data_IF_670816786252
#
_entry.id   IF_670816786252
#
_cell.length_a   1.000
_cell.length_b   1.000
_cell.length_c   1.000
_cell.angle_alpha   90.00
_cell.angle_beta   90.00
_cell.angle_gamma   90.00
#
_symmetry.space_group_name_H-M   'P 1'
#
loop_
_entity.id
_entity.type
_entity.pdbx_description
1 polymer ?
#
# COMPACT_ATOMS: atom_id res chain seq x y z
N UNK A 1 5.84 -20.63 -3.58
CA UNK A 1 5.86 -19.33 -3.55
C UNK A 1 6.63 -18.34 -3.49
N UNK A 2 7.87 -18.78 -2.35
CA UNK A 2 9.06 -17.77 -2.33
C UNK A 2 9.66 -17.88 -3.32
N UNK A 3 9.59 -18.18 -4.70
CA UNK A 3 10.64 -17.92 -6.04
C UNK A 3 9.65 -16.69 -6.41
N UNK A 4 8.56 -16.77 -6.52
CA UNK A 4 7.42 -15.63 -7.39
C UNK A 4 7.84 -14.31 -6.57
N UNK A 5 8.10 -14.70 -5.11
CA UNK A 5 8.62 -13.25 -4.44
C UNK A 5 9.74 -12.51 -4.89
N UNK A 6 10.83 -14.02 -4.83
CA UNK A 6 12.04 -13.12 -5.17
C UNK A 6 12.05 -12.62 -6.78
N UNK A 7 11.64 -13.23 -7.40
CA UNK A 7 11.29 -12.71 -8.86
C UNK A 7 10.95 -11.27 -8.94
N UNK A 8 9.56 -10.77 -8.16
CA UNK A 8 9.35 -9.69 -8.01
C UNK A 8 10.28 -8.62 -7.68
N UNK A 9 10.99 -8.82 -6.60
CA UNK A 9 11.86 -8.17 -5.93
C UNK A 9 13.00 -7.93 -6.74
N UNK A 10 13.88 -9.05 -8.05
CA UNK A 10 14.76 -8.91 -8.88
C UNK A 10 14.31 -8.10 -9.93
N UNK A 11 12.73 -7.94 -10.82
CA UNK A 11 12.42 -7.47 -11.29
C UNK A 11 12.58 -5.75 -10.81
N UNK A 12 11.84 -5.39 -9.89
CA UNK A 12 11.84 -4.15 -9.39
C UNK A 12 13.49 -3.72 -8.48
N UNK A 13 14.80 -3.87 -8.34
CA UNK A 13 16.07 -4.07 -8.10
C UNK A 13 16.24 -2.25 -8.80
N UNK A 14 16.09 -1.84 -9.82
CA UNK A 14 16.46 -0.58 -10.29
C UNK A 14 15.16 0.42 -9.89
N UNK A 15 13.88 -0.02 -9.39
CA UNK A 15 13.68 1.17 -8.96
C UNK A 15 13.41 1.48 -7.68
N UNK A 16 13.90 0.42 -6.64
CA UNK A 16 14.38 0.16 -5.37
C UNK A 16 15.29 1.45 -5.11
N UNK A 17 15.75 1.47 -5.99
CA UNK A 17 17.25 2.18 -6.04
C UNK A 17 16.91 3.58 -6.26
N UNK A 18 16.01 3.90 -7.05
CA UNK A 18 15.54 5.51 -7.34
C UNK A 18 14.63 5.93 -6.16
N UNK A 19 13.25 4.88 -5.51
CA UNK A 19 12.87 4.93 -4.28
C UNK A 19 13.64 5.54 -3.20
N UNK A 20 14.91 4.62 -2.72
CA UNK A 20 15.53 5.11 -1.89
C UNK A 20 15.93 5.91 -2.02
N UNK A 21 17.11 6.85 -3.05
CA UNK A 21 16.94 8.49 -3.53
C UNK A 21 15.96 9.30 -3.20
N UNK A 22 14.72 8.77 -3.96
CA UNK A 22 13.86 10.06 -3.38
C UNK A 22 13.40 9.82 -2.24
N UNK A 23 13.19 8.51 -0.87
CA UNK A 23 13.09 8.67 0.09
C UNK A 23 13.80 9.57 1.20
N UNK A 24 15.34 9.36 0.55
CA UNK A 24 16.22 10.28 1.32
C UNK A 24 16.38 11.88 1.27
N UNK A 25 15.56 11.92 -0.03
CA UNK A 25 15.63 13.20 -0.33
C UNK A 25 14.18 14.32 0.43
N UNK A 26 12.99 13.11 0.55
CA UNK A 26 11.66 13.55 1.51
C UNK A 26 12.46 13.75 2.93
N UNK A 27 13.38 12.86 3.27
CA UNK A 27 13.56 12.63 4.44
C UNK A 27 14.33 14.23 4.92
N UNK A 28 15.46 14.40 4.26
CA UNK A 28 16.46 15.54 4.41
C UNK A 28 15.77 16.97 3.99
N UNK A 29 14.81 16.98 3.17
CA UNK A 29 14.04 18.35 2.95
C UNK A 29 12.84 18.41 4.06
N UNK A 30 11.98 17.17 4.54
CA UNK A 30 11.43 17.49 5.36
C UNK A 30 12.24 18.18 6.95
N UNK A 31 13.34 17.62 6.95
CA UNK A 31 14.02 18.14 8.31
C UNK A 31 14.71 19.91 8.20
N UNK A 32 15.07 19.77 6.74
CA UNK A 32 15.38 21.06 6.50
C UNK A 32 14.22 22.78 6.67
N UNK A 33 12.89 22.36 6.36
CA UNK A 33 11.96 22.79 6.15
C UNK A 33 11.71 23.42 7.42
N UNK A 34 11.70 22.40 8.59
CA UNK A 34 11.03 22.22 9.95
C UNK A 34 9.49 21.59 9.66
N UNK A 35 9.31 20.38 9.22
CA UNK A 35 7.93 20.00 8.79
C UNK A 35 7.79 18.89 10.10
N UNK A 36 6.83 18.78 10.95
CA UNK A 36 7.00 17.58 11.48
C UNK A 36 7.07 16.26 11.40
N UNK A 37 8.09 15.69 11.99
CA UNK A 37 8.21 13.72 11.54
C UNK A 37 7.14 12.98 11.21
N UNK A 38 6.36 13.07 11.55
CA UNK A 38 4.79 12.22 11.30
C UNK A 38 4.52 12.78 9.69
N UNK A 39 4.41 13.78 9.42
CA UNK A 39 4.06 13.98 8.17
C UNK A 39 4.86 13.54 7.51
N UNK A 40 6.17 13.82 7.10
CA UNK A 40 7.15 13.33 5.98
C UNK A 40 7.28 12.12 5.97
N UNK A 41 7.44 11.41 6.95
CA UNK A 41 7.49 9.95 7.48
C UNK A 41 6.04 9.41 6.65
N UNK A 42 4.75 9.81 7.01
CA UNK A 42 3.67 9.01 6.85
C UNK A 42 3.62 9.37 4.77
N UNK A 43 4.41 10.46 4.20
CA UNK A 43 4.25 10.83 3.10
C UNK A 43 5.07 10.14 2.28
N UNK A 44 6.69 9.70 2.62
CA UNK A 44 7.66 8.86 2.36
C UNK A 44 7.08 7.39 2.03
N UNK A 45 6.46 6.54 3.63
CA UNK A 45 5.95 5.24 3.52
C UNK A 45 5.06 5.37 2.36
N UNK A 46 3.92 6.05 1.97
CA UNK A 46 2.73 6.00 0.65
C UNK A 46 3.43 6.02 -0.29
N UNK A 47 4.15 7.21 -0.64
CA UNK A 47 5.27 7.40 -1.80
C UNK A 47 5.86 6.14 -1.85
N UNK A 48 6.72 5.04 -1.01
CA UNK A 48 7.47 4.37 -1.12
C UNK A 48 6.39 3.21 -1.47
N UNK A 49 6.33 2.66 -0.19
CA UNK A 49 5.18 1.34 -1.10
C UNK A 49 3.97 1.67 -1.65
N UNK A 50 3.38 2.36 -2.27
CA UNK A 50 2.37 2.70 -2.93
C UNK A 50 3.08 2.35 -4.31
N UNK A 51 4.14 2.97 -4.81
CA UNK A 51 5.10 3.14 -6.02
C UNK A 51 5.21 1.99 -6.08
N UNK A 52 5.69 1.11 -5.38
CA UNK A 52 6.72 -0.55 -5.65
C UNK A 52 5.40 -0.84 -5.94
N UNK A 53 4.05 -0.75 -4.77
CA UNK A 53 3.00 -1.49 -5.49
C UNK A 53 2.70 -1.06 -6.86
N UNK A 54 2.41 -0.34 -7.30
CA UNK A 54 1.93 0.35 -8.34
C UNK A 54 2.77 0.03 -10.06
N UNK A 55 4.08 0.29 -9.91
CA UNK A 55 5.22 -0.50 -10.47
C UNK A 55 4.83 -1.68 -10.92
N UNK A 56 4.82 -2.13 -9.28
CA UNK A 56 4.79 -4.38 -9.64
C UNK A 56 3.55 -4.63 -10.68
N UNK A 57 2.20 -4.29 -10.43
CA UNK A 57 1.23 -4.31 -11.53
C UNK A 57 1.25 -3.17 -12.98
N UNK A 58 2.16 -2.25 -12.91
CA UNK A 58 2.80 -1.79 -14.09
C UNK A 58 3.54 -2.92 -15.13
N UNK A 59 4.39 -3.09 -14.08
CA UNK A 59 5.56 -4.06 -14.71
C UNK A 59 4.77 -5.41 -15.20
N UNK A 60 3.65 -5.69 -14.41
CA UNK A 60 3.17 -7.30 -14.93
C UNK A 60 2.44 -7.07 -16.17
N UNK A 61 1.64 -6.00 -16.68
CA UNK A 61 1.19 -5.75 -17.70
C UNK A 61 2.22 -6.00 -18.86
N UNK A 62 3.27 -4.73 -18.84
CA UNK A 62 4.34 -4.91 -19.84
C UNK A 62 4.83 -6.18 -20.62
N UNK A 63 4.62 -7.55 -19.56
CA UNK A 63 5.37 -8.11 -19.46
C UNK A 63 4.48 -9.62 -19.84
N UNK A 64 3.29 -9.39 -19.65
CA UNK A 64 1.69 -10.35 -19.71
C UNK A 64 2.15 -10.87 -18.56
N UNK A 65 2.50 -10.70 -17.64
CA UNK A 65 3.25 -11.54 -16.55
C UNK A 65 2.05 -12.17 -15.85
N UNK A 66 0.54 -12.09 -16.01
CA UNK A 66 -0.55 -13.02 -15.57
C UNK A 66 -0.65 -14.00 -16.29
N UNK A 67 -0.57 -13.81 -17.91
CA UNK A 67 -0.48 -15.18 -19.01
C UNK A 67 0.78 -15.90 -18.64
N UNK A 68 1.63 -15.19 -18.57
CA UNK A 68 2.67 -15.72 -18.32
C UNK A 68 3.00 -16.99 -17.26
N UNK A 69 2.36 -16.69 -15.87
CA UNK A 69 2.39 -17.08 -14.47
C UNK A 69 1.52 -18.72 -14.57
N UNK A 70 0.28 -18.31 -15.39
CA UNK A 70 -0.50 -19.03 -14.87
C UNK A 70 -1.05 -20.47 -16.45
N UNK A 71 0.59 -19.61 -17.35
CA UNK A 71 1.14 -21.30 -18.35
C UNK A 71 2.17 -22.28 -17.87
N UNK A 72 2.37 -21.38 -16.33
CA UNK A 72 3.53 -22.70 -15.64
C UNK A 72 2.82 -23.19 -14.79
N UNK A 73 3.25 -24.97 -14.23
CA UNK A 73 2.73 -25.43 -13.54
C UNK A 73 2.85 -25.05 -11.94
N UNK A 74 2.46 -24.09 -11.71
CA UNK A 74 1.97 -23.36 -10.58
C UNK A 74 0.74 -23.11 -10.36
N UNK A 75 0.20 -23.48 -8.91
CA UNK A 75 -1.17 -23.39 -8.49
C UNK A 75 -1.38 -21.84 -8.44
N UNK A 76 -2.62 -21.11 -8.85
CA UNK A 76 -3.24 -19.94 -8.97
C UNK A 76 -3.60 -19.31 -7.57
N UNK A 77 -3.51 -20.30 -6.87
CA UNK A 77 -3.41 -19.98 -5.07
C UNK A 77 -1.95 -19.21 -5.04
N UNK A 78 -1.18 -19.97 -5.10
CA UNK A 78 0.23 -19.51 -4.84
C UNK A 78 0.77 -18.05 -5.44
N UNK A 79 0.08 -18.18 -6.47
CA UNK A 79 0.32 -16.61 -7.34
C UNK A 79 -0.36 -15.63 -6.44
N UNK A 80 -1.25 -15.64 -6.13
CA UNK A 80 -2.41 -14.86 -5.23
C UNK A 80 -1.90 -14.71 -4.07
N UNK A 81 -1.44 -15.65 -3.49
CA UNK A 81 -0.91 -15.84 -2.19
C UNK A 81 0.14 -15.04 -2.40
N UNK A 82 1.20 -15.35 -3.25
CA UNK A 82 2.85 -14.64 -3.66
C UNK A 82 2.55 -12.87 -3.37
N UNK A 83 1.63 -12.66 -3.99
CA UNK A 83 1.28 -11.05 -4.16
C UNK A 83 0.90 -10.26 -2.95
N UNK A 84 0.15 -11.12 -2.21
CA UNK A 84 -0.50 -10.05 -1.17
C UNK A 84 0.68 -10.03 -0.21
N UNK A 85 1.16 -11.40 -0.24
CA UNK A 85 2.88 -11.82 1.11
C UNK A 85 3.75 -10.53 0.55
N UNK A 86 3.84 -10.34 -0.66
CA UNK A 86 4.58 -9.84 -1.47
C UNK A 86 5.24 -8.29 -0.76
N UNK A 87 3.36 -7.90 -0.80
CA UNK A 87 3.12 -6.28 -0.49
C UNK A 87 3.17 -6.38 1.03
N UNK A 88 3.11 -6.77 1.45
CA UNK A 88 3.40 -6.90 3.26
C UNK A 88 4.70 -7.17 3.42
N UNK A 89 6.06 -7.67 2.95
CA UNK A 89 6.81 -7.84 3.19
C UNK A 89 7.53 -6.65 2.44
N UNK A 90 7.27 -6.05 1.53
CA UNK A 90 7.11 -4.55 0.75
C UNK A 90 7.39 -3.36 1.74
N UNK A 91 5.95 -3.11 2.09
CA UNK A 91 5.31 -2.53 3.11
C UNK A 91 7.06 -2.60 4.54
N UNK A 92 7.24 -3.59 5.48
CA UNK A 92 7.71 -3.90 5.94
C UNK A 92 8.71 -2.99 5.86
N UNK A 93 9.26 -3.41 4.59
CA UNK A 93 11.10 -2.98 4.34
C UNK A 93 10.96 -1.70 4.07
N UNK A 94 10.28 -1.17 3.69
CA UNK A 94 10.41 0.35 3.19
C UNK A 94 9.74 1.07 4.62
N UNK A 95 8.87 0.51 5.70
CA UNK A 95 8.85 0.98 7.07
C UNK A 95 10.19 1.10 7.99
N UNK A 96 10.82 0.37 7.78
CA UNK A 96 12.30 -0.32 8.40
C UNK A 96 13.10 0.42 8.05
N UNK A 97 13.31 0.80 6.53
CA UNK A 97 14.18 1.69 5.31
C UNK A 97 14.06 3.03 6.28
N UNK A 98 12.78 3.68 5.93
CA UNK A 98 12.58 4.94 6.90
C UNK A 98 12.86 5.34 8.09
N UNK A 99 13.17 4.22 9.19
CA UNK A 99 13.26 4.31 10.21
C UNK A 99 14.76 4.78 10.38
N UNK A 100 15.73 3.72 9.90
CA UNK A 100 16.93 3.74 9.44
C UNK A 100 17.41 5.53 8.95
N UNK A 101 16.92 5.87 8.08
CA UNK A 101 17.50 6.95 6.95
C UNK A 101 17.23 8.22 7.96
N UNK A 102 15.95 8.10 8.43
CA UNK A 102 15.56 9.86 9.05
C UNK A 102 16.11 9.79 10.71
N UNK A 103 16.62 8.14 11.27
CA UNK A 103 17.52 8.61 12.93
C UNK A 103 18.81 8.78 11.99
N UNK A 104 19.48 8.62 10.91
CA UNK A 104 20.70 8.81 10.53
C UNK A 104 20.21 10.72 10.55
N UNK A 105 19.51 10.86 9.38
CA UNK A 105 19.34 12.42 9.04
C UNK A 105 19.15 13.12 10.75
N UNK A 106 18.52 12.74 11.62
CA UNK A 106 18.39 13.98 12.77
C UNK A 106 18.99 13.62 13.80
N UNK A 107 19.95 12.74 13.45
CA UNK A 107 21.17 12.68 14.73
C UNK A 107 20.62 12.06 16.11
N UNK A 108 19.29 11.69 15.55
CA UNK A 108 18.74 11.42 16.80
C UNK A 108 17.69 9.86 16.64
N UNK A 109 17.19 9.58 17.59
CA UNK A 109 15.98 8.57 17.06
C UNK A 109 14.42 9.16 17.33
N UNK A 110 13.84 8.90 16.53
CA UNK A 110 12.42 9.17 16.57
C UNK A 110 11.10 8.75 17.63
N UNK A 111 10.73 9.81 18.39
CA UNK A 111 9.81 9.03 19.70
C UNK A 111 9.07 7.91 18.68
N UNK A 112 9.31 6.59 19.37
CA UNK A 112 8.63 5.43 18.69
C UNK A 112 7.39 5.44 18.34
N UNK A 113 6.08 6.27 19.27
CA UNK A 113 5.04 6.54 18.74
C UNK A 113 5.13 7.15 17.18
N UNK A 114 5.44 8.23 17.23
CA UNK A 114 5.50 9.34 16.12
C UNK A 114 5.55 8.35 14.92
N UNK A 115 6.65 7.65 14.60
CA UNK A 115 7.26 6.38 14.22
C UNK A 115 5.82 5.34 13.57
N UNK A 116 5.44 4.54 14.70
CA UNK A 116 3.95 4.04 14.82
C UNK A 116 2.97 4.58 14.14
N UNK A 117 2.61 5.47 14.64
CA UNK A 117 1.67 6.25 14.04
C UNK A 117 2.23 7.01 12.13
N UNK A 118 2.96 7.47 12.32
CA UNK A 118 2.87 7.45 10.90
C UNK A 118 3.01 5.62 9.50
N UNK A 119 3.95 5.16 10.18
CA UNK A 119 3.89 3.86 9.40
C UNK A 119 2.78 3.11 9.19
N UNK A 120 1.41 3.28 10.45
CA UNK A 120 0.19 2.86 10.60
C UNK A 120 -0.66 3.76 9.45
N UNK A 121 -0.30 4.93 9.33
CA UNK A 121 -1.02 5.79 8.54
C UNK A 121 -1.36 5.25 7.25
N UNK A 122 0.60 4.91 6.69
CA UNK A 122 0.66 4.66 5.44
C UNK A 122 0.06 3.52 5.23
N UNK A 123 0.01 1.77 5.92
CA UNK A 123 -0.03 0.75 5.92
C UNK A 123 -1.18 0.92 5.78
N UNK A 124 -2.74 1.62 6.31
CA UNK A 124 -3.72 1.53 6.22
C UNK A 124 -4.63 1.98 5.03
N UNK A 125 -3.63 3.05 4.37
CA UNK A 125 -3.91 3.24 3.26
C UNK A 125 -3.48 2.57 1.72
N UNK A 126 -2.31 1.84 2.04
CA UNK A 126 -1.62 0.88 1.23
C UNK A 126 -2.79 -0.36 1.33
N UNK A 127 -2.91 -0.72 2.61
CA UNK A 127 -3.64 -1.81 2.40
C UNK A 127 -4.82 -1.81 1.64
N UNK A 128 -5.83 -0.51 2.35
CA UNK A 128 -7.21 -0.03 2.17
C UNK A 128 -6.96 0.22 0.06
N UNK A 129 -5.53 0.51 -0.55
CA UNK A 129 -5.93 0.97 -2.10
C UNK A 129 -5.64 -1.11 -2.47
N UNK A 130 -4.90 -1.58 -1.70
CA UNK A 130 -4.52 -3.29 -2.74
C UNK A 130 -5.60 -4.38 -2.45
N UNK A 131 -6.40 -3.86 -1.16
CA UNK A 131 -7.72 -4.74 -1.09
C UNK A 131 -8.74 -4.47 -2.42
N UNK A 132 -8.67 -2.84 -2.69
CA UNK A 132 -9.58 -2.97 -4.42
C UNK A 132 -8.75 -3.48 -5.40
N UNK A 133 -7.71 -3.10 -5.20
CA UNK A 133 -7.35 -3.50 -7.00
C UNK A 133 -6.96 -4.87 -6.94
N UNK A 134 -5.98 -5.47 -6.15
CA UNK A 134 -5.80 -7.03 -6.33
C UNK A 134 -6.92 -7.96 -7.21
N UNK A 135 -7.88 -7.56 -6.31
CA UNK A 135 -9.36 -8.53 -6.77
C UNK A 135 -9.79 -8.05 -8.30
N UNK A 136 -9.32 -7.11 -8.35
CA UNK A 136 -10.17 -5.84 -9.94
C UNK A 136 -8.73 -7.07 -10.53
N UNK A 137 -7.65 -6.65 -10.29
CA UNK A 137 -6.86 -6.95 -11.05
C UNK A 137 -6.66 -8.09 -11.67
N UNK A 138 -7.15 -9.05 -10.93
CA UNK A 138 -7.22 -10.73 -11.15
C UNK A 138 -8.77 -10.74 -11.77
N UNK A 139 -9.61 -10.47 -11.63
CA UNK A 139 -11.19 -10.71 -12.36
C UNK A 139 -10.89 -10.02 -13.83
N UNK A 140 -10.58 -8.80 -13.89
CA UNK A 140 -11.01 -8.15 -15.09
C UNK A 140 -9.68 -7.65 -15.67
N UNK A 141 -8.26 -8.25 -15.51
CA UNK A 141 -7.33 -7.53 -15.96
C UNK A 141 -6.94 -6.29 -15.73
N UNK A 142 -5.65 -5.95 -16.65
CA UNK A 142 -5.05 -4.23 -15.80
C UNK A 142 -5.63 -2.80 -16.88
N UNK A 143 -6.33 -3.23 -18.04
CA UNK A 143 -7.22 -2.06 -18.67
C UNK A 143 -8.28 -1.70 -17.96
N UNK A 144 -8.72 -2.65 -17.41
CA UNK A 144 -10.29 -2.42 -16.55
C UNK A 144 -9.56 -1.81 -15.12
N UNK A 145 -8.60 -2.39 -14.41
CA UNK A 145 -8.30 -1.74 -13.09
C UNK A 145 -7.81 -0.19 -14.02
N UNK A 146 -7.11 -0.06 -14.45
CA UNK A 146 -7.36 1.91 -14.96
C UNK A 146 -8.15 2.77 -15.02
N UNK A 147 -9.45 2.16 -15.60
CA UNK A 147 -11.26 2.61 -15.25
C UNK A 147 -11.39 2.64 -13.99
N UNK A 148 -11.48 1.71 -13.40
CA UNK A 148 -11.42 1.61 -11.67
C UNK A 148 -10.71 2.69 -11.05
N UNK A 149 -9.26 2.77 -11.56
CA UNK A 149 -8.30 3.53 -10.81
C UNK A 149 -8.87 4.99 -10.80
N UNK A 150 -9.47 5.38 -12.38
CA UNK A 150 -10.32 6.75 -12.67
C UNK A 150 -11.29 6.91 -12.01
N UNK A 151 -12.08 6.07 -11.47
CA UNK A 151 -13.62 5.81 -10.78
C UNK A 151 -13.29 6.58 -9.38
N UNK A 152 -12.09 5.75 -8.75
CA UNK A 152 -11.50 5.61 -7.68
C UNK A 152 -11.42 7.40 -7.37
N UNK A 153 -10.77 8.29 -8.02
CA UNK A 153 -10.72 9.76 -8.19
C UNK A 153 -11.89 10.56 -7.86
N UNK A 154 -12.64 10.09 -8.78
CA UNK A 154 -13.67 11.15 -8.75
C UNK A 154 -14.91 10.13 -7.75
N UNK A 155 -14.83 9.04 -7.32
CA UNK A 155 -15.71 8.70 -5.78
C UNK A 155 -14.84 9.35 -4.71
N UNK A 156 -13.29 9.81 -4.42
CA UNK A 156 -13.07 9.86 -3.45
C UNK A 156 -13.24 11.74 -3.55
N UNK A 157 -13.61 12.61 -4.40
CA UNK A 157 -14.18 13.78 -4.86
C UNK A 157 -15.62 13.67 -3.73
N UNK A 158 -16.35 12.72 -4.45
CA UNK A 158 -17.60 12.73 -3.92
C UNK A 158 -17.54 12.45 -2.40
N UNK A 159 -16.53 11.56 -2.05
CA UNK A 159 -16.91 11.31 -0.72
C UNK A 159 -16.26 12.67 0.03
N UNK A 160 -15.56 13.02 -0.46
CA UNK A 160 -14.59 14.75 0.61
C UNK A 160 -15.66 15.62 0.43
N UNK A 161 -17.21 15.67 -0.52
CA UNK A 161 -18.58 16.12 -0.65
C UNK A 161 -19.14 16.08 0.22
N UNK A 162 -19.37 14.40 0.88
CA UNK A 162 -20.77 13.79 1.59
C UNK A 162 -19.76 14.07 3.32
N UNK A 163 -18.27 14.04 2.93
CA UNK A 163 -17.85 14.47 4.45
C UNK A 163 -18.57 15.78 4.74
N UNK A 164 -19.22 16.75 4.01
CA UNK A 164 -19.41 18.19 4.52
C UNK A 164 -20.59 18.32 5.28
N UNK A 165 -21.12 16.51 5.58
CA UNK A 165 -22.55 16.29 5.38
C UNK A 165 -22.68 16.93 7.05
N UNK A 166 -23.75 17.14 7.72
CA UNK A 166 -23.75 17.20 9.41
C UNK A 166 -23.83 16.30 9.97
N UNK A 167 -24.48 14.96 9.74
CA UNK A 167 -24.75 13.47 9.84
C UNK A 167 -22.52 13.03 10.13
N UNK A 168 -22.34 13.16 8.96
CA UNK A 168 -20.62 12.53 9.14
C UNK A 168 -20.17 13.45 9.92
N UNK A 169 -20.15 14.58 9.69
CA UNK A 169 -19.47 15.79 11.04
C UNK A 169 -19.65 15.18 12.28
N UNK A 170 -21.21 15.28 12.61
CA UNK A 170 -21.55 14.21 14.33
C UNK A 170 -20.84 13.32 14.34
N UNK A 171 -20.52 11.84 13.53
CA UNK A 171 -20.02 11.06 13.71
C UNK A 171 -18.44 11.39 14.02
N UNK A 172 -17.97 12.15 12.83
CA UNK A 172 -16.30 12.53 13.10
C UNK A 172 -16.32 12.88 14.14
N UNK A 173 -17.17 13.94 15.07
CA UNK A 173 -16.94 14.36 16.52
C UNK A 173 -17.05 13.36 17.50
N UNK A 174 -17.86 12.52 17.65
CA UNK A 174 -17.95 11.24 17.82
C UNK A 174 -16.60 10.48 18.36
N UNK A 175 -15.87 10.21 17.22
CA UNK A 175 -14.41 10.37 17.35
C UNK A 175 -13.27 10.69 17.95
N UNK A 176 -13.68 12.33 17.45
CA UNK A 176 -12.51 13.07 17.86
C UNK A 176 -12.18 12.83 19.86
N UNK A 177 -12.91 12.07 19.99
CA UNK A 177 -12.61 11.92 21.90
C UNK A 177 -12.29 10.89 22.37
N UNK A 178 -11.98 10.17 20.93
CA UNK A 178 -10.88 8.60 21.03
C UNK A 178 -9.51 9.12 20.54
N UNK A 179 -8.39 8.67 21.75
CA UNK A 179 -6.77 8.85 21.42
C UNK A 179 -6.86 8.12 19.75
N UNK A 180 -5.82 9.29 19.23
CA UNK A 180 -5.30 8.91 17.22
C UNK A 180 -5.26 7.40 17.76
N UNK A 181 -4.21 7.01 18.38
CA UNK A 181 -3.77 5.70 18.39
C UNK A 181 -4.29 4.74 18.28
N UNK A 182 -5.66 4.74 18.82
CA UNK A 182 -6.60 4.04 19.36
C UNK A 182 -7.86 3.69 18.09
N UNK A 183 -7.85 4.77 17.73
CA UNK A 183 -8.71 4.63 16.17
C UNK A 183 -7.76 4.38 14.75
N UNK A 184 -6.80 4.63 14.83
CA UNK A 184 -5.70 4.34 13.71
C UNK A 184 -5.13 2.59 13.82
N UNK A 185 -5.78 1.91 15.26
CA UNK A 185 -5.19 0.35 15.33
C UNK A 185 -6.28 -0.45 14.99
N UNK A 186 -7.58 0.43 15.59
CA UNK A 186 -9.17 -0.29 14.89
C UNK A 186 -9.33 -0.22 13.35
N UNK A 187 -9.01 1.04 12.56
CA UNK A 187 -8.69 0.77 11.69
C UNK A 187 -7.94 -0.36 10.86
N UNK A 188 -6.56 -0.23 11.18
CA UNK A 188 -5.51 -0.94 10.84
C UNK A 188 -5.95 -2.47 10.72
N UNK A 189 -6.30 -2.78 12.13
CA UNK A 189 -7.41 -3.69 11.99
C UNK A 189 -8.40 -4.25 11.06
N UNK A 190 -9.54 -3.55 11.07
CA UNK A 190 -10.65 -3.87 10.10
C UNK A 190 -9.75 -3.92 8.57
N UNK A 191 -8.52 -2.66 8.35
CA UNK A 191 -8.10 -3.08 6.98
C UNK A 191 -7.38 -4.38 6.73
N UNK A 192 -6.54 -5.07 7.85
CA UNK A 192 -6.31 -5.72 7.46
C UNK A 192 -7.04 -7.38 7.61
N UNK A 193 -8.38 -7.21 8.48
CA UNK A 193 -9.54 -8.45 7.79
C UNK A 193 -10.12 -8.39 6.45
N UNK A 194 -10.01 -7.11 6.38
CA UNK A 194 -10.70 -6.64 4.85
C UNK A 194 -9.62 -7.04 3.94
N UNK A 195 -8.11 -7.15 3.92
CA UNK A 195 -7.36 -7.66 3.25
C UNK A 195 -7.29 -9.29 3.30
N UNK A 196 -7.62 -9.59 4.17
CA UNK A 196 -7.56 -11.41 3.94
C UNK A 196 -8.68 -11.85 3.68
N UNK A 197 -9.87 -10.90 3.66
CA UNK A 197 -11.06 -11.00 2.99
C UNK A 197 -10.93 -11.19 1.01
N UNK A 198 -10.33 -9.97 0.97
CA UNK A 198 -9.78 -9.60 -0.59
C UNK A 198 -9.09 -10.93 -1.05
N UNK A 199 -8.05 -11.00 -0.44
CA UNK A 199 -6.88 -12.15 -0.68
C UNK A 199 -7.92 -13.51 -0.77
N UNK A 200 -8.74 -13.68 -0.34
CA UNK A 200 -9.92 -15.11 -0.05
C UNK A 200 -10.99 -15.18 -1.66
N UNK A 201 -11.12 -14.01 -1.71
CA UNK A 201 -11.98 -13.08 -3.29
C UNK A 201 -11.65 -13.64 -4.30
N UNK A 202 -10.04 -13.32 -4.57
CA UNK A 202 -9.18 -13.27 -5.36
C UNK A 202 -8.69 -14.40 -5.96
N UNK A 203 -8.01 -15.18 -4.68
CA UNK A 203 -8.17 -16.77 -5.07
C UNK A 203 -9.06 -17.23 -5.67
N UNK A 204 -10.72 -16.92 -5.03
CA UNK A 204 -11.56 -17.92 -6.08
C UNK A 204 -11.98 -17.54 -7.22
N UNK A 205 -11.71 -15.96 -7.14
CA UNK A 205 -12.07 -15.61 -8.97
C UNK A 205 -10.88 -16.19 -9.94
N UNK A 206 -9.55 -16.12 -9.77
CA UNK A 206 -8.48 -16.21 -10.41
C UNK A 206 -8.96 -18.05 -10.68
N UNK A 207 -9.42 -19.11 -9.87
CA UNK A 207 -10.12 -20.34 -10.00
C UNK A 207 -10.95 -20.94 -11.11
N UNK A 208 -11.99 -19.31 -10.83
CA UNK A 208 -13.21 -19.43 -11.96
C UNK A 208 -12.38 -19.31 -13.77
N UNK A 209 -11.64 -18.27 -13.85
CA UNK A 209 -11.42 -17.78 -14.59
C UNK A 209 -10.31 -18.79 -15.28
N UNK A 210 -11.03 -19.04 -16.81
CA UNK A 210 -10.47 -19.48 -17.67
C UNK A 210 -9.62 -18.07 -18.93
N UNK A 211 -8.58 -18.19 -18.22
CA UNK A 211 -7.29 -17.48 -18.61
C UNK A 211 -6.06 -17.96 -19.41
#
# INVERSE_FOLDING_TARGET
>A
MWQLIWKDVMIQRGSILWLAVVLIFIVIFGVSIGMPAFIFLSLGALIAGGSIVAKSISRDEDNHTLLFVTSLPVSRKDVVMARYTGTLIIMLATTVFLYVVTSIVMWTLIPMEDFFVSAGTAWMIILGITMLLFPIYFWLGYDLMRYVLSGLIIFYALLTMLASLPIVQRAITWFEGWGYGVILALLLGLMMVLYIVSMRLSIRVLEFTDL
#
